data_IF_247574541987
#
_entry.id   IF_247574541987
#
_cell.length_a   1.000
_cell.length_b   1.000
_cell.length_c   1.000
_cell.angle_alpha   90.00
_cell.angle_beta   90.00
_cell.angle_gamma   90.00
#
_symmetry.space_group_name_H-M   'P 1'
#
loop_
_entity.id
_entity.type
_entity.pdbx_description
1 polymer ?
#
# COMPACT_ATOMS: atom_id res chain seq x y z
N UNK A 1 7.62 -23.23 -0.45
CA UNK A 1 8.57 -22.30 0.35
C UNK A 1 8.12 -20.56 -0.71
N UNK A 2 8.86 -20.54 -1.58
CA UNK A 2 9.15 -20.24 -3.08
C UNK A 2 7.85 -19.12 -3.12
N UNK A 3 6.74 -19.52 -3.37
CA UNK A 3 5.49 -18.88 -3.41
C UNK A 3 5.19 -17.72 -1.96
N UNK A 4 5.76 -17.88 -0.71
CA UNK A 4 5.63 -16.81 0.26
C UNK A 4 6.71 -16.03 0.28
N UNK A 5 7.82 -16.25 -0.73
CA UNK A 5 8.53 -15.01 -0.53
C UNK A 5 7.97 -14.30 -1.43
N UNK A 6 7.58 -14.25 -2.28
CA UNK A 6 7.04 -13.56 -3.78
C UNK A 6 6.26 -13.03 -3.38
N UNK A 7 4.89 -13.22 -2.32
CA UNK A 7 4.07 -12.49 -1.88
C UNK A 7 4.87 -11.27 -0.72
N UNK A 8 5.86 -11.60 -0.17
CA UNK A 8 6.52 -10.55 0.64
C UNK A 8 7.01 -9.69 -0.36
N UNK A 9 7.38 -9.90 -1.16
CA UNK A 9 7.95 -9.17 -2.00
C UNK A 9 6.77 -8.16 -2.76
N UNK A 10 6.11 -8.36 -3.46
CA UNK A 10 4.86 -7.79 -3.80
C UNK A 10 4.49 -7.10 -2.68
N UNK A 11 4.38 -7.01 -1.52
CA UNK A 11 4.20 -6.57 -0.30
C UNK A 11 5.05 -5.27 0.04
N UNK A 12 6.12 -5.14 0.11
CA UNK A 12 7.07 -4.31 0.02
C UNK A 12 6.99 -3.74 -0.97
N UNK A 13 6.67 -3.69 -2.57
CA UNK A 13 6.73 -3.20 -3.31
C UNK A 13 5.29 -2.27 -3.40
N UNK A 14 4.31 -2.82 -2.88
CA UNK A 14 2.73 -2.45 -2.71
C UNK A 14 3.33 -0.98 -1.66
N UNK A 15 3.97 -1.04 -0.75
CA UNK A 15 3.38 -0.35 0.52
C UNK A 15 4.83 0.42 0.36
N UNK A 16 5.85 0.30 -0.30
CA UNK A 16 6.92 1.52 -1.18
C UNK A 16 6.00 2.53 -2.20
N UNK A 17 5.24 1.99 -2.63
CA UNK A 17 3.95 2.66 -3.86
C UNK A 17 3.52 3.29 -2.64
N UNK A 18 2.93 3.28 -1.77
CA UNK A 18 1.83 3.79 -0.99
C UNK A 18 3.21 4.64 -0.55
N UNK A 19 3.65 4.90 0.15
CA UNK A 19 5.00 5.90 0.90
C UNK A 19 5.01 6.81 0.07
N UNK A 20 5.54 6.50 -1.47
CA UNK A 20 5.98 7.36 -2.36
C UNK A 20 4.85 8.15 -3.05
N UNK A 21 3.76 7.97 -3.16
CA UNK A 21 2.09 8.53 -3.53
C UNK A 21 1.75 9.53 -2.02
N UNK A 22 2.05 9.10 -0.95
CA UNK A 22 2.06 9.81 0.12
C UNK A 22 3.11 11.09 0.34
N UNK A 23 4.65 10.90 0.15
CA UNK A 23 5.77 11.66 -0.41
C UNK A 23 5.18 12.61 -1.21
N UNK A 24 5.00 12.53 -2.32
CA UNK A 24 4.21 13.30 -3.46
C UNK A 24 3.19 14.01 -3.02
N UNK A 25 2.17 13.68 -2.33
CA UNK A 25 0.90 14.42 -1.78
C UNK A 25 1.69 15.47 -0.68
N UNK A 26 2.91 14.83 0.17
CA UNK A 26 2.75 15.94 0.98
C UNK A 26 4.06 17.02 -0.06
N UNK A 27 4.58 16.52 -1.07
CA UNK A 27 5.62 17.81 -1.41
C UNK A 27 4.32 18.91 -2.04
N UNK A 28 3.34 18.07 -2.88
CA UNK A 28 1.96 19.02 -3.22
C UNK A 28 1.54 19.59 -2.49
N UNK A 29 1.52 19.52 -0.51
CA UNK A 29 1.38 20.56 0.34
C UNK A 29 2.08 21.37 0.61
N UNK A 30 2.94 21.10 0.07
CA UNK A 30 4.47 22.33 0.27
C UNK A 30 4.59 23.42 -0.71
N UNK A 31 4.51 22.56 -1.94
CA UNK A 31 4.36 23.13 -3.22
C UNK A 31 3.33 24.77 -3.39
N UNK A 32 2.34 24.71 -2.78
CA UNK A 32 1.03 25.16 -2.72
C UNK A 32 0.24 25.12 -3.43
N UNK A 33 0.44 24.64 -4.54
CA UNK A 33 0.28 25.23 -6.46
C UNK A 33 -1.66 24.05 -6.59
N UNK A 34 -1.60 23.19 -5.66
CA UNK A 34 -2.85 22.37 -5.65
C UNK A 34 -3.49 21.89 -4.71
N UNK A 35 -4.59 21.99 -3.76
CA UNK A 35 -5.05 21.44 -2.67
C UNK A 35 -5.76 20.42 -3.22
N UNK A 36 -6.13 20.13 -4.43
CA UNK A 36 -7.17 18.69 -5.07
C UNK A 36 -6.06 17.78 -5.24
N UNK A 37 -5.19 18.19 -5.68
CA UNK A 37 -3.63 16.97 -6.18
C UNK A 37 -3.20 16.40 -4.47
N UNK A 38 -2.80 17.36 -3.72
CA UNK A 38 -2.22 17.06 -2.20
C UNK A 38 -3.54 15.76 -1.65
N UNK A 39 -4.95 16.58 -2.08
CA UNK A 39 -6.10 15.20 -1.10
C UNK A 39 -5.93 14.04 -2.33
N UNK A 40 -5.81 13.98 -3.63
CA UNK A 40 -5.78 12.76 -4.27
C UNK A 40 -4.41 12.30 -3.61
N UNK A 41 -3.42 12.45 -3.94
CA UNK A 41 -2.08 11.78 -3.70
C UNK A 41 -1.84 10.89 -2.47
N UNK A 42 -2.61 11.95 -0.81
CA UNK A 42 -2.53 11.38 0.42
C UNK A 42 -3.72 10.28 0.68
N UNK A 43 -4.84 10.86 0.19
CA UNK A 43 -6.24 9.44 -0.25
C UNK A 43 -5.43 8.37 -0.51
N UNK A 44 -4.97 8.43 -2.24
CA UNK A 44 -4.69 7.26 -2.75
C UNK A 44 -3.59 6.57 -2.01
N UNK A 45 -2.06 7.39 -1.58
CA UNK A 45 -1.43 6.16 -0.52
C UNK A 45 -2.00 5.71 0.35
N UNK A 46 -2.90 6.45 1.23
CA UNK A 46 -3.10 5.79 2.58
C UNK A 46 -4.00 4.70 2.16
N UNK A 47 -5.10 5.12 1.27
CA UNK A 47 -5.62 3.59 0.74
C UNK A 47 -4.90 2.37 0.48
N UNK A 48 -4.10 2.80 -0.52
CA UNK A 48 -2.64 1.74 -0.74
C UNK A 48 -2.29 0.88 0.32
N UNK A 49 -1.60 2.08 1.20
CA UNK A 49 -1.67 1.12 2.53
C UNK A 49 -2.22 0.26 3.14
N UNK A 50 -3.51 0.82 2.81
CA UNK A 50 -4.33 0.06 4.33
C UNK A 50 -4.89 -1.03 3.09
N UNK A 51 -5.07 -1.25 1.82
CA UNK A 51 -5.44 -1.84 1.41
C UNK A 51 -4.19 -3.47 1.39
N UNK A 52 -2.78 -2.76 0.88
CA UNK A 52 -1.57 -3.57 1.48
C UNK A 52 -2.00 -4.38 2.62
N UNK A 53 -2.24 -3.80 3.73
CA UNK A 53 -2.33 -4.25 5.03
C UNK A 53 -3.78 -5.53 4.94
N UNK A 54 -4.60 -5.45 4.49
CA UNK A 54 -5.55 -6.10 4.45
C UNK A 54 -5.70 -7.15 3.63
N UNK A 55 -4.55 -7.26 2.27
CA UNK A 55 -4.23 -8.43 1.42
C UNK A 55 -3.38 -9.55 2.33
N UNK A 56 -2.95 -9.62 3.25
CA UNK A 56 -1.95 -10.52 4.21
C UNK A 56 -2.52 -10.81 4.45
N UNK A 57 -3.71 -10.21 5.59
CA UNK A 57 -4.82 -10.90 6.48
C UNK A 57 -5.41 -11.91 5.63
N UNK A 58 -5.98 -11.61 4.51
CA UNK A 58 -6.89 -12.43 3.61
C UNK A 58 -5.39 -13.67 3.23
N UNK A 59 -4.54 -13.73 2.97
CA UNK A 59 -3.31 -14.64 2.56
C UNK A 59 -3.36 -15.22 3.61
N UNK A 60 -2.78 -14.84 4.58
CA UNK A 60 -2.64 -15.58 5.81
C UNK A 60 -4.32 -16.31 5.97
N UNK A 61 -5.10 -15.89 6.47
CA UNK A 61 -6.28 -16.41 6.51
C UNK A 61 -6.45 -17.64 5.67
N UNK A 62 -6.43 -17.46 4.45
CA UNK A 62 -6.61 -18.58 2.98
C UNK A 62 -5.20 -19.70 3.26
N UNK A 63 -4.14 -19.26 3.57
CA UNK A 63 -3.31 -20.39 4.28
C UNK A 63 -3.18 -20.94 5.15
N UNK A 64 -4.22 -21.09 6.46
CA UNK A 64 -4.26 -21.50 7.26
C UNK A 64 -5.68 -22.25 7.33
N UNK A 65 -6.47 -21.61 6.52
CA UNK A 65 -8.07 -22.49 6.22
C UNK A 65 -7.50 -23.80 5.32
N UNK A 66 -6.44 -23.90 4.20
CA UNK A 66 -6.53 -24.70 3.56
C UNK A 66 -5.19 -25.95 4.07
N UNK A 67 -4.83 -25.44 5.21
CA UNK A 67 -4.07 -26.78 6.01
C UNK A 67 -5.00 -27.76 6.73
N UNK A 68 -6.41 -27.29 6.67
CA UNK A 68 -7.36 -28.43 7.24
C UNK A 68 -8.20 -29.15 6.11
#
# INVERSE_FOLDING_TARGET
MITGAYLMLLKWMILFAGVILSALGAWELRSGENKRRFLLYISAGTLLIIFSQSFLQVIGLWSIGSFR
#
